data_IF_654123910918
#
_entry.id   IF_654123910918
#
_cell.length_a   1.000
_cell.length_b   1.000
_cell.length_c   1.000
_cell.angle_alpha   90.00
_cell.angle_beta   90.00
_cell.angle_gamma   90.00
#
_symmetry.space_group_name_H-M   'P 1'
#
loop_
_entity.id
_entity.type
_entity.pdbx_description
1 polymer ?
#
# COMPACT_ATOMS: atom_id res chain seq x y z
N UNK A 1 -16.00 10.21 -16.37
CA UNK A 1 -14.97 11.16 -15.43
C UNK A 1 -16.08 12.62 -15.47
N UNK A 2 -16.40 12.82 -14.06
CA UNK A 2 -17.15 14.45 -13.84
C UNK A 2 -16.01 14.99 -14.15
N UNK A 3 -16.20 16.19 -15.05
CA UNK A 3 -15.21 17.55 -15.16
C UNK A 3 -15.57 18.55 -13.34
N UNK A 4 -14.07 18.60 -13.54
CA UNK A 4 -13.65 19.64 -12.01
C UNK A 4 -13.23 20.91 -12.44
N UNK A 5 -14.10 21.92 -12.07
CA UNK A 5 -13.36 23.45 -12.84
C UNK A 5 -11.74 23.65 -11.92
N UNK A 6 -10.88 24.25 -12.44
CA UNK A 6 -9.70 24.21 -12.01
C UNK A 6 -9.81 25.51 -10.84
N UNK A 7 -8.97 25.60 -9.71
CA UNK A 7 -8.85 26.80 -8.99
C UNK A 7 -10.25 26.97 -8.19
N UNK A 8 -11.36 25.92 -8.20
CA UNK A 8 -12.69 25.55 -7.30
C UNK A 8 -12.37 24.73 -6.28
N UNK A 9 -12.71 25.48 -5.00
CA UNK A 9 -12.80 24.36 -3.44
C UNK A 9 -14.43 23.35 -3.60
N UNK A 10 -13.09 22.22 -3.46
CA UNK A 10 -14.90 21.13 -3.13
C UNK A 10 -14.23 20.60 -1.73
N UNK A 11 -15.06 20.34 -0.70
CA UNK A 11 -15.91 19.29 -0.04
C UNK A 11 -15.34 17.50 -0.70
N UNK A 12 -15.00 17.47 -0.01
CA UNK A 12 -14.90 15.51 -0.52
C UNK A 12 -16.21 14.81 -0.18
N UNK A 13 -16.99 15.14 0.78
CA UNK A 13 -18.84 15.09 0.86
C UNK A 13 -19.29 15.58 -0.49
N UNK A 14 -19.24 16.53 -0.84
CA UNK A 14 -19.86 17.15 -1.88
C UNK A 14 -20.13 16.60 -3.42
N UNK A 15 -18.63 16.29 -3.37
CA UNK A 15 -17.94 14.95 -4.89
C UNK A 15 -18.27 14.00 -4.84
N UNK A 16 -18.79 13.14 -3.97
CA UNK A 16 -19.43 11.63 -3.58
C UNK A 16 -21.03 11.72 -3.16
N UNK A 17 -21.82 12.99 -3.00
CA UNK A 17 -23.15 13.21 -3.24
C UNK A 17 -23.32 13.72 -5.19
N UNK A 18 -22.46 14.23 -5.22
CA UNK A 18 -22.03 14.80 -7.10
C UNK A 18 -22.06 13.43 -7.94
N UNK A 19 -21.37 12.42 -7.41
CA UNK A 19 -21.10 10.80 -8.19
C UNK A 19 -22.20 10.04 -7.54
N UNK A 20 -22.67 10.16 -6.49
CA UNK A 20 -24.11 9.26 -6.13
C UNK A 20 -23.18 8.54 -5.13
N UNK A 21 -22.29 8.65 -4.54
CA UNK A 21 -21.43 7.44 -3.87
C UNK A 21 -21.60 7.86 -2.86
N UNK A 22 -21.70 6.71 -1.56
CA UNK A 22 -21.93 6.79 -0.16
C UNK A 22 -20.92 6.49 0.59
N UNK A 23 -19.79 7.82 0.68
CA UNK A 23 -18.35 7.37 1.70
C UNK A 23 -18.79 6.42 3.22
N UNK A 24 -17.58 5.99 3.30
CA UNK A 24 -17.49 5.14 4.61
C UNK A 24 -17.79 5.79 6.03
N UNK A 25 -18.78 5.24 6.85
CA UNK A 25 -18.97 6.28 8.00
C UNK A 25 -18.02 5.01 9.35
N UNK A 26 -17.73 5.56 10.60
CA UNK A 26 -17.35 4.66 11.72
C UNK A 26 -18.46 3.19 11.77
N UNK A 27 -19.16 3.28 11.57
CA UNK A 27 -20.50 1.97 11.41
C UNK A 27 -20.13 1.24 10.54
N UNK A 28 -19.48 1.58 8.78
CA UNK A 28 -19.15 0.85 7.95
C UNK A 28 -17.57 0.01 9.02
N UNK A 29 -17.93 -1.43 8.52
CA UNK A 29 -17.40 -2.22 9.84
C UNK A 29 -15.85 -2.39 9.53
N UNK A 30 -15.40 -2.41 7.68
CA UNK A 30 -14.27 -2.08 6.95
C UNK A 30 -13.39 -0.83 7.59
N UNK A 31 -14.17 0.22 8.13
CA UNK A 31 -13.81 1.39 8.14
C UNK A 31 -14.07 2.04 9.62
N UNK A 32 -13.99 0.97 10.65
CA UNK A 32 -14.64 1.15 11.89
C UNK A 32 -13.28 1.87 12.85
N UNK A 33 -12.07 1.58 12.20
CA UNK A 33 -10.47 1.78 12.90
C UNK A 33 -10.18 2.84 12.51
N UNK A 34 -10.38 3.29 10.84
CA UNK A 34 -9.80 4.46 9.81
C UNK A 34 -10.58 5.63 9.93
N UNK A 35 -10.38 6.71 10.87
CA UNK A 35 -11.40 7.71 11.20
C UNK A 35 -11.67 9.07 9.60
N UNK A 36 -12.15 8.90 8.93
CA UNK A 36 -12.06 9.53 7.80
C UNK A 36 -12.44 10.79 8.01
N UNK A 37 -12.85 11.54 9.60
CA UNK A 37 -13.54 12.68 9.73
C UNK A 37 -12.43 13.63 9.27
N UNK A 38 -11.34 13.90 9.65
CA UNK A 38 -10.68 14.87 9.68
C UNK A 38 -10.08 14.70 7.74
N UNK A 39 -10.19 13.83 7.05
CA UNK A 39 -9.82 13.76 5.75
C UNK A 39 -11.45 14.74 5.24
N UNK A 40 -12.36 14.48 5.50
CA UNK A 40 -13.77 14.78 5.02
C UNK A 40 -13.57 16.23 5.47
N UNK A 41 -13.43 16.97 6.45
CA UNK A 41 -14.11 18.02 6.69
C UNK A 41 -13.01 19.04 6.05
N UNK A 42 -12.39 18.76 4.90
CA UNK A 42 -11.14 19.44 4.30
C UNK A 42 -11.59 19.64 3.60
N UNK A 43 -11.81 21.33 2.82
CA UNK A 43 -11.96 21.08 1.84
C UNK A 43 -10.47 21.65 0.72
N UNK A 44 -10.33 20.77 -0.54
CA UNK A 44 -9.49 20.54 -1.26
C UNK A 44 -9.82 21.16 -3.14
N UNK A 45 -8.76 21.70 -3.70
CA UNK A 45 -8.82 22.01 -4.88
C UNK A 45 -8.09 20.47 -5.52
N UNK A 46 -8.44 20.30 -6.96
CA UNK A 46 -7.65 19.58 -8.00
C UNK A 46 -6.13 19.94 -8.16
N UNK A 47 -5.48 18.98 -7.80
CA UNK A 47 -3.98 19.13 -7.62
C UNK A 47 -3.49 20.08 -9.40
N UNK A 48 -2.45 20.79 -9.44
CA UNK A 48 -2.53 21.30 -10.52
C UNK A 48 -1.09 20.57 -11.05
N UNK A 49 -0.80 20.79 -12.27
CA UNK A 49 0.45 19.63 -13.07
C UNK A 49 1.35 21.08 -12.85
N UNK A 50 2.58 19.67 -12.49
CA UNK A 50 3.87 20.12 -12.15
C UNK A 50 4.88 19.40 -12.87
N UNK A 51 5.87 19.71 -13.32
CA UNK A 51 7.01 19.11 -13.76
C UNK A 51 8.05 18.75 -13.05
N UNK A 52 8.47 19.27 -11.64
CA UNK A 52 9.15 18.61 -10.51
C UNK A 52 8.94 17.25 -10.21
N UNK A 53 10.10 16.62 -10.39
CA UNK A 53 10.41 14.98 -10.44
C UNK A 53 10.64 15.17 -8.97
N UNK A 54 10.57 13.85 -8.68
CA UNK A 54 11.02 13.31 -7.14
C UNK A 54 12.18 12.68 -7.47
N UNK A 55 12.86 12.48 -6.15
CA UNK A 55 14.52 12.09 -6.15
C UNK A 55 13.98 10.57 -6.50
N UNK A 56 14.94 10.09 -7.61
CA UNK A 56 14.98 8.65 -7.86
C UNK A 56 15.28 7.84 -6.78
N UNK A 57 15.76 6.32 -7.27
CA UNK A 57 15.79 5.47 -6.36
C UNK A 57 17.54 5.01 -6.48
N UNK A 58 18.27 4.52 -5.70
CA UNK A 58 19.73 4.51 -5.79
C UNK A 58 20.15 2.99 -6.60
N UNK A 59 19.48 2.49 -7.39
CA UNK A 59 19.54 1.62 -8.45
C UNK A 59 19.09 1.77 -9.95
N UNK A 60 20.00 0.89 -10.15
CA UNK A 60 19.30 0.95 -12.07
C UNK A 60 17.34 0.18 -12.43
N UNK A 61 16.80 1.54 -12.79
CA UNK A 61 15.48 1.00 -12.97
C UNK A 61 14.76 2.00 -14.43
N UNK A 62 13.84 1.30 -14.95
CA UNK A 62 12.82 2.54 -15.63
C UNK A 62 12.26 3.11 -14.65
N UNK A 63 12.04 4.78 -14.83
CA UNK A 63 11.34 5.05 -14.03
C UNK A 63 10.16 6.19 -14.79
N UNK A 64 9.46 6.16 -14.28
CA UNK A 64 8.08 7.22 -14.45
C UNK A 64 7.53 8.07 -13.40
N UNK A 65 7.94 9.38 -13.87
CA UNK A 65 7.61 10.19 -12.57
C UNK A 65 6.39 10.67 -12.85
N UNK A 66 5.59 10.54 -11.80
CA UNK A 66 4.16 10.98 -12.04
C UNK A 66 4.00 12.16 -10.40
N UNK A 67 4.06 13.74 -10.84
CA UNK A 67 4.06 14.84 -10.49
C UNK A 67 2.73 15.33 -9.97
N UNK A 68 2.44 15.69 -8.73
CA UNK A 68 1.01 16.13 -8.45
C UNK A 68 0.12 15.23 -9.12
N UNK A 69 -0.34 13.95 -9.20
CA UNK A 69 -0.86 13.40 -9.52
C UNK A 69 -1.21 12.97 -11.45
N UNK A 70 -0.09 13.89 -12.27
CA UNK A 70 0.10 13.42 -13.45
C UNK A 70 1.90 12.76 -13.95
N UNK A 71 1.45 12.63 -14.59
CA UNK A 71 2.64 11.67 -15.72
C UNK A 71 3.80 12.73 -16.19
N UNK A 72 5.15 12.58 -15.85
CA UNK A 72 5.93 13.23 -16.68
C UNK A 72 6.34 12.41 -17.75
N UNK A 73 6.24 13.00 -19.14
CA UNK A 73 7.08 12.04 -20.24
C UNK A 73 8.25 12.30 -20.20
N UNK A 74 9.38 11.93 -21.32
CA UNK A 74 9.02 10.38 -21.70
C UNK A 74 8.57 9.29 -21.21
N UNK A 75 8.05 8.34 -21.21
CA UNK A 75 7.77 7.23 -20.77
C UNK A 75 8.60 6.00 -21.32
N UNK A 76 9.20 4.93 -20.50
CA UNK A 76 9.92 3.98 -20.58
C UNK A 76 9.61 2.93 -21.82
N UNK A 77 10.29 2.76 -22.39
CA UNK A 77 9.90 1.90 -23.86
C UNK A 77 10.83 0.77 -24.03
N UNK A 78 10.21 -0.65 -24.17
CA UNK A 78 10.47 -1.85 -24.29
C UNK A 78 9.62 -2.83 -25.30
N UNK A 79 10.57 -3.84 -25.75
CA UNK A 79 9.52 -4.83 -26.18
C UNK A 79 8.91 -5.34 -25.83
N UNK A 80 8.93 -6.08 -24.20
CA UNK A 80 8.19 -6.34 -23.38
C UNK A 80 7.15 -5.56 -22.22
N UNK A 81 7.58 -4.72 -22.72
CA UNK A 81 6.51 -3.36 -21.55
C UNK A 81 5.54 -2.15 -22.44
N UNK A 82 5.01 -2.37 -22.76
CA UNK A 82 3.74 -1.53 -23.12
C UNK A 82 2.96 -0.94 -22.16
N UNK A 83 3.31 0.71 -22.65
CA UNK A 83 2.85 1.74 -21.24
C UNK A 83 1.86 3.00 -22.32
N UNK A 84 0.34 2.90 -21.76
CA UNK A 84 -0.59 3.88 -22.52
C UNK A 84 -1.60 4.37 -21.53
N UNK A 85 -1.58 5.84 -21.66
CA UNK A 85 -2.82 6.50 -20.77
C UNK A 85 -4.01 5.93 -20.54
N UNK A 86 -4.65 5.49 -19.05
CA UNK A 86 -5.84 5.25 -19.06
C UNK A 86 -6.56 6.45 -19.26
N UNK A 87 -7.70 5.92 -20.48
CA UNK A 87 -8.76 6.74 -20.37
C UNK A 87 -10.09 7.09 -19.65
N UNK A 88 -10.10 5.70 -19.12
CA UNK A 88 -11.99 5.59 -18.90
C UNK A 88 -11.32 4.29 -17.52
N UNK A 89 -11.79 4.60 -16.30
CA UNK A 89 -11.73 3.59 -14.74
C UNK A 89 -13.29 3.47 -14.59
N UNK A 90 -13.48 2.19 -14.32
CA UNK A 90 -14.73 1.37 -14.26
C UNK A 90 -14.74 1.29 -12.77
N UNK A 91 -16.25 0.94 -12.10
CA UNK A 91 -16.44 1.24 -10.26
C UNK A 91 -16.02 0.01 -10.36
N UNK A 92 -15.39 0.24 -8.74
CA UNK A 92 -15.42 -1.39 -8.26
C UNK A 92 -16.75 -1.35 -6.92
N UNK A 93 -17.17 -2.27 -7.29
CA UNK A 93 -18.19 -2.93 -6.09
C UNK A 93 -17.36 -2.81 -4.71
N UNK A 94 -18.27 -2.36 -3.72
CA UNK A 94 -18.02 -2.29 -2.06
C UNK A 94 -16.29 -1.16 -1.85
N UNK A 95 -16.18 -0.21 -2.93
CA UNK A 95 -14.66 0.51 -2.28
C UNK A 95 -15.61 2.13 -3.28
N UNK A 96 -16.02 2.65 -2.11
CA UNK A 96 -16.31 3.46 -1.97
C UNK A 96 -15.39 4.88 -2.67
N UNK A 97 -14.21 5.08 -1.88
CA UNK A 97 -12.90 5.58 -2.32
C UNK A 97 -12.44 5.22 -3.97
N UNK A 98 -12.30 3.93 -4.17
CA UNK A 98 -11.63 3.92 -5.56
C UNK A 98 -12.82 4.12 -6.74
N UNK A 99 -14.57 4.16 -6.20
CA UNK A 99 -14.98 5.04 -6.79
C UNK A 99 -15.42 6.43 -6.99
N UNK A 100 -15.13 6.90 -6.24
CA UNK A 100 -14.13 8.11 -6.10
C UNK A 100 -12.86 8.46 -7.18
N UNK A 101 -12.38 7.59 -6.91
CA UNK A 101 -10.93 7.81 -7.56
C UNK A 101 -11.49 7.63 -9.41
N UNK A 102 -12.17 6.28 -9.79
CA UNK A 102 -13.13 6.40 -11.12
C UNK A 102 -13.84 7.80 -11.63
N UNK A 103 -14.45 8.25 -10.57
CA UNK A 103 -15.65 9.15 -11.22
C UNK A 103 -14.78 10.21 -10.97
N UNK A 104 -13.53 10.94 -10.71
CA UNK A 104 -13.02 12.01 -10.72
C UNK A 104 -11.31 12.19 -10.59
N UNK A 105 -11.17 11.20 -11.79
CA UNK A 105 -9.72 10.48 -12.54
C UNK A 105 -8.90 11.87 -12.71
N UNK A 106 -7.93 11.83 -12.05
CA UNK A 106 -6.92 13.00 -12.42
C UNK A 106 -6.02 12.35 -13.68
N UNK A 107 -5.28 11.16 -13.68
CA UNK A 107 -4.38 10.61 -14.61
C UNK A 107 -4.39 9.27 -14.02
N UNK A 108 -4.24 8.22 -15.46
CA UNK A 108 -4.06 7.08 -14.83
C UNK A 108 -2.95 5.98 -16.25
N UNK A 109 -2.52 4.99 -15.77
CA UNK A 109 -1.57 4.31 -16.95
C UNK A 109 -2.19 2.82 -16.85
N UNK A 110 -2.71 2.03 -18.14
CA UNK A 110 -2.19 0.98 -18.38
C UNK A 110 -0.84 0.45 -18.69
N UNK A 111 -0.40 -0.85 -17.68
CA UNK A 111 0.74 -1.17 -17.74
C UNK A 111 1.18 -2.93 -18.34
N UNK A 112 1.32 -2.74 -19.44
CA UNK A 112 1.37 -4.77 -20.31
C UNK A 112 2.40 -4.57 -19.86
N UNK A 113 2.80 -5.90 -19.63
CA UNK A 113 4.24 -6.89 -19.72
C UNK A 113 4.20 -8.29 -20.06
N UNK A 114 4.38 -7.93 -21.05
CA UNK A 114 4.40 -9.09 -22.03
C UNK A 114 5.69 -9.98 -21.88
N UNK A 115 6.84 -10.22 -21.35
CA UNK A 115 7.90 -10.73 -20.84
C UNK A 115 8.65 -10.95 -19.99
N UNK A 116 9.70 -10.81 -20.05
CA UNK A 116 10.57 -10.72 -18.22
C UNK A 116 10.79 -8.85 -18.48
N UNK A 117 10.87 -8.55 -17.67
CA UNK A 117 11.65 -7.26 -17.83
C UNK A 117 13.07 -7.22 -17.10
N UNK A 118 13.89 -6.60 -17.68
CA UNK A 118 15.30 -7.02 -17.56
C UNK A 118 16.02 -6.05 -15.99
N UNK A 119 15.01 -5.00 -15.66
CA UNK A 119 14.51 -3.68 -14.73
C UNK A 119 13.84 -3.64 -13.89
N UNK A 120 13.91 -3.50 -12.63
CA UNK A 120 12.49 -2.88 -12.25
C UNK A 120 12.04 -1.50 -12.99
N UNK A 121 10.57 -1.88 -13.05
CA UNK A 121 9.81 -0.28 -13.37
C UNK A 121 9.33 0.31 -11.91
N UNK A 122 9.58 1.82 -12.09
CA UNK A 122 9.53 2.46 -10.94
C UNK A 122 7.96 3.33 -11.19
N UNK A 123 7.46 3.54 -10.57
CA UNK A 123 6.56 4.47 -10.25
C UNK A 123 6.59 5.64 -9.50
N UNK A 124 7.42 6.65 -9.97
CA UNK A 124 7.69 7.64 -8.79
C UNK A 124 6.78 8.83 -8.32
N UNK A 125 6.01 8.34 -7.60
CA UNK A 125 5.05 9.68 -7.40
C UNK A 125 5.83 10.68 -5.96
N UNK A 126 5.57 12.20 -6.67
CA UNK A 126 6.62 12.69 -5.92
C UNK A 126 4.85 13.99 -5.90
N UNK A 127 5.07 14.42 -4.67
CA UNK A 127 3.94 15.64 -4.59
C UNK A 127 4.75 16.95 -3.69
N UNK A 128 4.28 17.79 -4.96
CA UNK A 128 5.48 19.12 -4.48
C UNK A 128 4.23 20.10 -3.78
N UNK A 129 4.15 20.60 -3.23
CA UNK A 129 3.11 21.23 -1.67
C UNK A 129 2.83 22.49 -2.62
N UNK A 130 2.31 23.24 -2.33
CA UNK A 130 1.20 24.95 -2.71
C UNK A 130 0.51 24.85 -1.23
N UNK A 131 0.39 26.13 -1.13
CA UNK A 131 -0.71 26.92 0.04
C UNK A 131 -1.68 26.50 0.13
N UNK A 132 -2.11 25.81 -0.84
CA UNK A 132 -3.42 25.05 -0.84
C UNK A 132 -3.61 23.85 -0.43
N UNK A 133 -4.90 22.99 -0.08
CA UNK A 133 -5.08 21.69 0.27
C UNK A 133 -5.34 20.88 -1.44
N UNK A 134 -4.48 19.90 -1.63
CA UNK A 134 -4.97 19.60 -2.62
C UNK A 134 -5.24 18.34 -3.07
N UNK A 135 -6.31 17.65 -3.77
CA UNK A 135 -6.44 16.21 -4.40
C UNK A 135 -5.90 15.58 -5.84
N UNK A 136 -5.42 14.23 -5.76
CA UNK A 136 -5.65 13.85 -7.15
C UNK A 136 -5.92 12.21 -6.70
N UNK A 137 -6.44 11.37 -7.95
CA UNK A 137 -6.74 10.14 -8.11
C UNK A 137 -6.07 10.02 -9.51
N UNK A 138 -5.43 8.60 -8.79
CA UNK A 138 -4.29 8.10 -9.99
C UNK A 138 -4.75 6.37 -9.97
N UNK A 139 -4.65 6.02 -11.01
CA UNK A 139 -5.17 4.75 -11.29
C UNK A 139 -4.37 3.93 -12.03
N UNK A 140 -3.70 2.56 -11.87
CA UNK A 140 -2.83 2.14 -12.96
C UNK A 140 -4.03 0.72 -13.00
N UNK A 141 -3.55 -0.11 -13.82
CA UNK A 141 -4.10 -1.13 -14.76
C UNK A 141 -3.18 -1.55 -14.84
N UNK A 142 -2.31 -2.79 -14.21
CA UNK A 142 -1.21 -4.08 -14.72
C UNK A 142 -1.58 -4.81 -15.14
N UNK A 143 -1.17 -5.21 -16.27
CA UNK A 143 -1.19 -6.79 -16.56
C UNK A 143 -0.29 -7.81 -16.96
N UNK A 144 0.01 -8.40 -16.42
CA UNK A 144 1.20 -9.19 -16.14
C UNK A 144 0.90 -10.45 -17.44
N UNK A 145 0.76 -10.32 -18.64
CA UNK A 145 0.72 -11.42 -19.40
C UNK A 145 0.86 -13.26 -19.16
N UNK A 146 0.94 -13.90 -19.92
CA UNK A 146 1.12 -15.26 -19.66
C UNK A 146 2.72 -15.71 -19.57
N UNK A 147 3.32 -16.33 -18.43
CA UNK A 147 4.69 -16.13 -17.93
C UNK A 147 5.61 -14.94 -18.37
N UNK A 148 4.95 -14.15 -18.20
CA UNK A 148 5.69 -12.77 -18.10
C UNK A 148 6.30 -12.44 -16.36
N UNK A 149 7.37 -12.17 -16.21
CA UNK A 149 8.11 -11.91 -14.74
C UNK A 149 8.44 -10.15 -14.99
N UNK A 150 7.93 -9.18 -13.84
CA UNK A 150 8.02 -8.23 -13.55
C UNK A 150 8.19 -7.90 -12.13
N UNK A 151 9.17 -6.73 -12.08
CA UNK A 151 9.05 -5.96 -10.36
C UNK A 151 8.86 -4.47 -11.21
N UNK A 152 7.70 -4.43 -9.94
CA UNK A 152 7.43 -2.95 -9.80
C UNK A 152 7.54 -2.10 -8.28
N UNK A 153 7.92 -1.19 -8.08
CA UNK A 153 8.15 -0.37 -6.79
C UNK A 153 7.33 1.03 -7.13
N UNK A 154 6.33 1.15 -6.43
CA UNK A 154 6.27 2.57 -6.17
C UNK A 154 6.35 2.93 -5.25
N UNK A 155 7.08 4.41 -5.30
CA UNK A 155 7.34 5.46 -4.03
C UNK A 155 6.89 6.69 -4.30
N UNK A 156 6.20 6.84 -2.67
CA UNK A 156 5.26 8.15 -2.93
C UNK A 156 6.40 8.72 -1.63
N UNK A 157 6.86 10.09 -1.91
CA UNK A 157 7.76 10.87 -1.60
C UNK A 157 7.26 12.52 -1.69
N UNK A 158 7.71 13.35 -0.88
CA UNK A 158 7.20 14.82 -1.24
C UNK A 158 8.49 15.58 -1.02
N UNK A 159 8.51 16.82 -1.23
CA UNK A 159 9.73 17.63 -1.10
C UNK A 159 9.50 19.49 -0.66
N UNK A 160 9.75 19.85 0.17
CA UNK A 160 9.77 20.91 0.93
C UNK A 160 9.06 21.23 2.07
N UNK A 161 8.83 22.36 2.26
CA UNK A 161 8.20 22.31 3.54
C UNK A 161 6.60 22.03 3.11
N UNK A 162 5.78 21.19 3.81
CA UNK A 162 4.31 21.30 3.78
C UNK A 162 3.58 21.72 4.72
N UNK A 163 2.89 22.84 4.42
CA UNK A 163 2.34 23.84 4.90
C UNK A 163 0.53 22.94 4.91
N UNK A 164 0.04 22.65 3.85
CA UNK A 164 -1.16 22.07 3.70
C UNK A 164 -1.34 20.46 3.46
N UNK A 165 -2.99 20.51 3.07
CA UNK A 165 -3.09 19.16 3.65
C UNK A 165 -2.78 18.43 2.16
N UNK A 166 -2.75 17.44 1.75
CA UNK A 166 -3.25 16.75 0.67
C UNK A 166 -4.11 15.09 0.40
N UNK A 167 -4.81 14.97 -0.13
CA UNK A 167 -5.14 13.47 -0.68
C UNK A 167 -4.61 13.01 -1.58
N UNK A 168 -4.07 11.77 -1.61
CA UNK A 168 -3.59 11.01 -2.73
C UNK A 168 -4.57 9.81 -2.21
N UNK A 169 -4.83 9.69 -3.48
CA UNK A 169 -6.34 8.50 -3.55
C UNK A 169 -5.72 7.60 -4.83
N UNK A 170 -5.37 6.37 -4.73
CA UNK A 170 -4.27 5.78 -5.58
C UNK A 170 -5.52 4.62 -5.77
N UNK A 171 -5.37 3.51 -7.00
CA UNK A 171 -6.22 2.70 -7.41
C UNK A 171 -5.25 1.91 -8.28
N UNK A 172 -5.33 0.89 -8.03
CA UNK A 172 -3.95 -0.15 -8.84
C UNK A 172 -4.94 -1.76 -9.02
N UNK A 173 -5.65 -2.01 -10.47
CA UNK A 173 -5.83 -3.02 -10.31
C UNK A 173 -4.78 -3.95 -11.43
N UNK A 174 -4.86 -5.05 -10.90
CA UNK A 174 -3.39 -6.20 -11.03
C UNK A 174 -4.13 -7.65 -11.24
N UNK A 175 -3.68 -7.49 -13.10
CA UNK A 175 -3.83 -9.25 -13.38
C UNK A 175 -2.72 -9.90 -13.98
N UNK A 176 -2.66 -10.89 -12.92
CA UNK A 176 -1.00 -11.72 -13.18
C UNK A 176 -2.43 -13.39 -13.78
N UNK A 177 -1.83 -12.85 -15.05
CA UNK A 177 -2.05 -14.00 -15.93
C UNK A 177 -1.12 -15.49 -15.63
N UNK A 178 -1.58 -17.00 -16.11
CA UNK A 178 -1.33 -17.67 -16.20
C UNK A 178 0.07 -18.26 -16.12
N UNK A 179 1.26 -19.14 -15.02
CA UNK A 179 2.39 -18.64 -15.24
C UNK A 179 3.16 -17.68 -14.99
N UNK A 180 2.80 -16.09 -14.42
CA UNK A 180 3.51 -14.57 -14.69
C UNK A 180 3.60 -14.46 -13.23
N UNK A 181 4.43 -14.13 -12.79
CA UNK A 181 5.21 -13.27 -11.47
C UNK A 181 5.49 -12.00 -11.81
N UNK A 182 4.85 -11.58 -11.00
CA UNK A 182 4.72 -9.67 -10.18
C UNK A 182 5.65 -9.84 -8.55
N UNK A 183 6.14 -9.44 -8.57
CA UNK A 183 7.10 -8.52 -7.50
C UNK A 183 6.67 -7.40 -7.52
N UNK A 184 6.08 -7.00 -6.16
CA UNK A 184 5.53 -5.40 -6.00
C UNK A 184 5.99 -4.80 -4.80
N UNK A 185 6.77 -3.87 -5.18
CA UNK A 185 7.35 -3.06 -3.66
C UNK A 185 6.69 -2.12 -3.43
N UNK A 186 6.39 -1.29 -2.25
CA UNK A 186 5.63 0.08 -2.13
C UNK A 186 6.66 0.42 -0.91
N UNK A 187 6.83 1.82 -0.99
CA UNK A 187 7.88 2.87 -0.45
C UNK A 187 6.63 4.22 0.14
N UNK A 188 6.18 3.97 0.87
CA UNK A 188 5.30 5.51 1.29
C UNK A 188 6.29 6.33 2.41
N UNK A 189 6.31 7.33 1.80
CA UNK A 189 7.01 8.42 3.17
C UNK A 189 6.68 9.55 3.04
N UNK A 190 5.44 10.43 3.22
CA UNK A 190 4.46 11.45 2.65
C UNK A 190 4.83 12.41 3.82
N UNK A 191 4.22 13.82 3.44
CA UNK A 191 4.18 14.80 4.58
C UNK A 191 3.11 14.25 6.01
N UNK A 192 3.58 15.11 7.06
CA UNK A 192 2.44 14.41 7.92
C UNK A 192 1.57 15.38 7.92
N UNK A 193 0.86 15.82 7.14
CA UNK A 193 -0.13 16.59 6.82
C UNK A 193 -1.14 15.55 5.22
N UNK A 194 -0.52 14.48 4.33
CA UNK A 194 -1.04 14.20 3.78
C UNK A 194 -2.01 13.30 4.31
N UNK A 195 -2.81 12.89 3.38
CA UNK A 195 -3.76 11.55 3.76
C UNK A 195 -3.70 10.41 2.61
N UNK A 196 -3.14 9.41 2.31
CA UNK A 196 -3.03 8.30 1.54
C UNK A 196 -3.93 7.24 1.63
N UNK A 197 -4.96 7.09 0.50
CA UNK A 197 -5.64 6.22 0.47
C UNK A 197 -5.44 5.23 -1.00
N UNK A 198 -5.10 4.15 -0.99
CA UNK A 198 -4.72 3.39 -1.78
C UNK A 198 -5.39 1.83 -1.87
N UNK A 199 -5.67 1.09 -2.79
CA UNK A 199 -6.30 0.10 -3.13
C UNK A 199 -5.55 -0.59 -4.13
N UNK A 200 -5.35 -1.98 -4.13
CA UNK A 200 -4.09 -2.55 -4.80
C UNK A 200 -5.74 -3.72 -5.00
N UNK A 201 -6.31 -4.44 -6.14
CA UNK A 201 -7.00 -5.62 -6.46
C UNK A 201 -6.39 -6.30 -7.59
N UNK A 202 -5.79 -7.36 -6.95
CA UNK A 202 -5.26 -8.17 -7.44
C UNK A 202 -5.92 -9.48 -7.70
N UNK A 203 -5.67 -9.81 -8.90
CA UNK A 203 -6.31 -11.05 -9.51
C UNK A 203 -5.42 -12.09 -10.08
N UNK A 204 -5.28 -13.23 -9.59
CA UNK A 204 -4.20 -14.37 -10.08
C UNK A 204 -4.65 -15.42 -11.25
N UNK A 205 -4.29 -15.76 -11.95
CA UNK A 205 -4.36 -16.87 -12.54
C UNK A 205 -3.95 -18.44 -12.00
N UNK A 206 -3.77 -19.20 -12.82
CA UNK A 206 -2.79 -20.57 -12.57
C UNK A 206 -1.60 -20.40 -12.60
N UNK A 207 -0.85 -20.94 -11.70
CA UNK A 207 0.24 -20.93 -10.92
C UNK A 207 1.28 -19.28 -11.07
N UNK A 208 0.30 -18.60 -11.30
CA UNK A 208 0.63 -17.22 -10.53
C UNK A 208 1.38 -16.70 -9.66
N UNK A 209 2.13 -15.71 -9.54
CA UNK A 209 2.63 -15.54 -8.14
C UNK A 209 2.63 -13.97 -8.13
N UNK A 210 2.15 -13.93 -7.34
CA UNK A 210 2.13 -12.44 -6.59
C UNK A 210 3.30 -12.14 -5.14
N UNK A 211 4.06 -11.41 -5.25
CA UNK A 211 4.81 -11.10 -3.62
C UNK A 211 4.73 -9.39 -3.51
N UNK A 212 4.52 -9.22 -2.57
CA UNK A 212 4.36 -7.46 -2.09
C UNK A 212 5.08 -7.20 -0.78
N UNK A 213 5.85 -5.90 -0.74
CA UNK A 213 6.03 -5.45 0.50
C UNK A 213 5.94 -3.75 0.23
N UNK A 214 5.27 -3.59 1.21
CA UNK A 214 4.68 -2.54 1.74
C UNK A 214 6.06 -1.78 3.34
N UNK A 215 6.26 -0.78 3.01
CA UNK A 215 7.01 -0.05 4.07
C UNK A 215 6.07 1.29 3.67
N UNK A 216 5.69 1.33 4.90
CA UNK A 216 5.11 2.97 5.14
C UNK A 216 5.28 3.68 6.45
N UNK A 217 5.35 5.09 5.95
CA UNK A 217 6.44 5.50 7.10
C UNK A 217 5.49 7.06 7.30
N UNK A 218 5.44 8.19 7.76
CA UNK A 218 4.63 9.41 7.18
C UNK A 218 2.93 9.28 6.76
N UNK A 219 2.84 10.59 6.16
CA UNK A 219 1.23 10.82 6.03
C UNK A 219 0.90 11.23 7.55
N UNK A 220 -0.45 11.56 7.86
CA UNK A 220 -1.58 12.18 8.68
C UNK A 220 -2.42 11.04 8.71
N UNK A 221 -2.91 10.33 7.89
CA UNK A 221 -4.09 8.92 7.95
C UNK A 221 -3.31 8.48 6.01
N UNK A 222 -2.56 7.00 6.22
CA UNK A 222 -2.62 6.30 5.19
C UNK A 222 -3.06 4.96 5.75
N UNK A 223 -4.47 4.61 4.44
CA UNK A 223 -4.69 3.58 4.58
C UNK A 223 -4.34 2.76 3.19
N UNK A 224 -3.58 1.49 3.44
CA UNK A 224 -3.10 0.91 2.03
C UNK A 224 -4.23 -0.59 2.24
N UNK A 225 -4.62 -0.75 1.34
CA UNK A 225 -5.86 -2.04 1.12
C UNK A 225 -5.54 -2.82 0.21
N UNK A 226 -5.08 -3.92 0.44
CA UNK A 226 -4.95 -5.32 -0.93
C UNK A 226 -5.92 -5.90 -0.41
N UNK A 227 -6.95 -6.51 -1.89
CA UNK A 227 -7.79 -7.46 -2.02
C UNK A 227 -6.76 -8.17 -3.35
N UNK A 228 -6.93 -9.71 -2.81
CA UNK A 228 -6.39 -10.45 -3.35
C UNK A 228 -7.08 -11.61 -4.31
N UNK A 229 -7.12 -11.94 -5.26
CA UNK A 229 -8.39 -13.33 -5.41
C UNK A 229 -7.18 -14.30 -6.13
N UNK A 230 -7.22 -15.35 -5.43
CA UNK A 230 -6.77 -16.55 -6.33
C UNK A 230 -7.40 -17.16 -7.08
N UNK A 231 -7.73 -16.73 -8.11
CA UNK A 231 -8.91 -17.40 -9.51
C UNK A 231 -8.43 -18.74 -10.09
N UNK A 232 -6.63 -19.22 -10.21
CA UNK A 232 -6.07 -20.38 -10.49
C UNK A 232 -6.10 -20.97 -9.40
N UNK A 233 -5.60 -22.30 -9.70
CA UNK A 233 -5.17 -23.54 -9.42
C UNK A 233 -3.61 -23.22 -9.08
N UNK A 234 -2.85 -23.55 -8.31
CA UNK A 234 -1.06 -23.51 -7.53
C UNK A 234 -0.94 -21.98 -7.69
N UNK A 235 -2.32 -20.81 -7.56
CA UNK A 235 -1.56 -19.75 -7.55
C UNK A 235 -1.22 -19.33 -6.14
N UNK A 236 -0.54 -18.09 -5.82
CA UNK A 236 0.64 -17.87 -4.43
C UNK A 236 0.63 -16.24 -4.69
N UNK A 237 0.43 -15.99 -3.33
CA UNK A 237 0.61 -14.78 -2.65
C UNK A 237 1.05 -14.76 -1.36
N UNK A 238 2.49 -13.69 -1.25
CA UNK A 238 2.87 -12.92 -0.55
C UNK A 238 2.76 -12.01 -0.22
N UNK A 239 2.38 -11.04 1.03
CA UNK A 239 1.97 -10.00 1.23
C UNK A 239 2.72 -9.45 2.89
N UNK A 240 3.68 -9.04 2.57
CA UNK A 240 4.45 -8.70 3.90
C UNK A 240 4.27 -7.00 3.96
N UNK A 241 4.47 -6.68 5.41
CA UNK A 241 4.72 -5.21 5.07
C UNK A 241 5.14 -4.72 6.58
N UNK A 242 6.26 -3.51 7.06
CA UNK A 242 6.45 -2.79 7.81
C UNK A 242 5.68 -1.29 8.17
N UNK A 243 5.31 -1.14 9.16
CA UNK A 243 4.89 0.64 9.50
C UNK A 243 5.63 1.42 10.37
N UNK A 244 5.96 2.42 10.27
CA UNK A 244 6.74 2.71 11.18
C UNK A 244 6.36 4.65 11.36
N UNK A 245 5.55 4.70 12.88
CA UNK A 245 4.91 5.68 13.18
C UNK A 245 5.46 6.30 14.49
N UNK A 246 4.98 7.69 14.58
CA UNK A 246 5.10 8.41 15.29
C UNK A 246 4.25 9.54 15.61
N UNK A 247 4.25 10.56 16.26
CA UNK A 247 3.18 11.41 16.68
C UNK A 247 1.82 11.24 16.98
N UNK A 248 0.47 11.86 15.77
CA UNK A 248 -0.47 11.17 15.89
C UNK A 248 -0.91 10.57 14.51
N UNK A 249 -0.15 10.20 13.79
CA UNK A 249 -0.05 9.27 12.65
C UNK A 249 -1.47 8.58 12.83
N UNK A 250 -2.42 7.94 11.63
CA UNK A 250 -2.97 7.16 11.68
C UNK A 250 -2.53 6.12 10.41
N UNK A 251 -1.97 5.10 10.14
CA UNK A 251 -1.51 3.80 9.47
C UNK A 251 -2.17 3.03 9.38
N UNK A 252 -3.00 2.25 8.60
CA UNK A 252 -4.10 1.27 7.70
C UNK A 252 -3.82 0.08 7.40
N UNK A 253 -3.15 -0.91 7.44
CA UNK A 253 -2.87 -2.04 6.86
C UNK A 253 -3.82 -3.05 6.59
N UNK A 254 -5.14 -2.90 5.22
CA UNK A 254 -6.16 -4.01 5.52
C UNK A 254 -5.57 -5.16 4.21
N UNK A 255 -5.54 -6.43 4.17
CA UNK A 255 -5.84 -7.01 3.49
C UNK A 255 -7.04 -8.46 3.52
N UNK A 256 -7.62 -8.61 2.48
CA UNK A 256 -8.49 -9.85 2.46
C UNK A 256 -7.91 -10.25 1.11
N UNK A 257 -7.85 -11.91 1.73
CA UNK A 257 -6.95 -12.91 0.39
C UNK A 257 -8.38 -13.78 0.16
N UNK A 258 -8.70 -14.07 -0.88
CA UNK A 258 -10.08 -14.99 -1.33
C UNK A 258 -9.31 -16.37 -2.04
N UNK A 259 -9.09 -17.42 -0.91
CA UNK A 259 -8.67 -18.56 -2.11
C UNK A 259 -10.24 -19.56 -2.34
N UNK A 260 -10.00 -18.83 -4.10
CA UNK A 260 -11.07 -18.84 -4.92
C UNK A 260 -10.94 -20.51 -5.59
N UNK A 261 -9.64 -21.48 -5.81
CA UNK A 261 -9.49 -22.50 -6.24
C UNK A 261 -8.65 -23.48 -5.49
N UNK A 262 -8.51 -24.47 -5.64
CA UNK A 262 -7.57 -25.88 -5.05
C UNK A 262 -6.16 -25.49 -4.84
N UNK A 263 -5.63 -25.90 -4.14
CA UNK A 263 -3.98 -25.80 -4.23
C UNK A 263 -3.38 -24.20 -3.91
N UNK A 264 -3.67 -23.41 -3.44
CA UNK A 264 -3.55 -22.18 -3.54
C UNK A 264 -2.69 -21.88 -2.55
N UNK A 265 -1.70 -20.76 -2.30
CA UNK A 265 -1.10 -20.49 -1.16
C UNK A 265 -0.92 -19.02 -0.76
N UNK A 266 -0.95 -18.60 0.28
CA UNK A 266 -0.83 -17.35 0.93
C UNK A 266 -0.09 -17.10 2.05
N UNK A 267 0.53 -15.86 2.57
CA UNK A 267 1.57 -15.89 3.55
C UNK A 267 0.98 -14.55 3.64
N UNK A 268 1.17 -13.79 4.99
CA UNK A 268 1.49 -12.24 5.55
C UNK A 268 2.28 -12.55 6.82
N UNK A 269 3.36 -11.31 7.12
CA UNK A 269 3.81 -10.86 7.93
C UNK A 269 3.89 -9.58 7.95
N UNK A 270 3.10 -8.67 8.87
CA UNK A 270 2.75 -7.20 8.99
C UNK A 270 3.58 -7.42 10.62
N UNK A 271 4.39 -6.11 10.33
CA UNK A 271 5.52 -5.45 11.98
C UNK A 271 5.12 -4.06 11.55
N UNK A 272 4.83 -3.68 12.98
CA UNK A 272 4.32 -2.60 12.77
C UNK A 272 5.67 -1.80 14.42
N UNK A 273 5.96 -0.53 14.43
CA UNK A 273 6.67 0.41 15.48
C UNK A 273 5.65 1.42 15.44
N UNK A 274 5.77 1.95 16.48
CA UNK A 274 4.37 2.92 16.93
C UNK A 274 4.69 3.21 17.78
N UNK A 275 4.94 5.29 17.99
CA UNK A 275 5.19 5.88 18.97
C UNK A 275 4.26 7.23 19.07
N UNK A 276 4.60 8.02 20.26
CA UNK A 276 4.20 9.24 20.01
C UNK A 276 2.17 8.62 20.33
N UNK A 277 1.21 9.38 20.15
CA UNK A 277 -0.22 9.17 20.35
C UNK A 277 -0.42 8.89 18.98
N UNK A 278 -0.06 8.02 18.01
CA UNK A 278 -0.19 7.26 16.82
C UNK A 278 -1.28 6.16 16.94
N UNK A 279 -1.47 5.81 15.94
CA UNK A 279 -2.47 4.95 15.67
C UNK A 279 -2.60 3.58 14.75
N UNK A 280 -2.21 2.91 14.94
CA UNK A 280 -1.81 1.72 13.95
C UNK A 280 -3.09 0.72 13.90
N UNK A 281 -3.00 0.05 12.72
CA UNK A 281 -4.65 -0.23 12.34
C UNK A 281 -4.09 -1.82 11.81
N UNK A 282 -4.42 -2.88 11.76
CA UNK A 282 -4.24 -3.98 10.98
C UNK A 282 -5.77 -4.86 10.65
N UNK A 283 -5.91 -5.06 10.32
CA UNK A 283 -7.33 -5.54 9.67
C UNK A 283 -6.80 -6.91 8.34
N UNK A 284 -7.18 -8.18 9.02
CA UNK A 284 -6.95 -9.10 7.58
C UNK A 284 -7.89 -10.30 7.76
N UNK A 285 -7.85 -10.55 6.63
CA UNK A 285 -9.26 -11.51 5.98
C UNK A 285 -8.38 -12.92 5.34
N UNK A 286 -8.45 -13.82 5.62
CA UNK A 286 -8.13 -15.25 4.48
C UNK A 286 -9.73 -15.61 4.38
N UNK A 287 -10.64 -15.75 3.46
CA UNK A 287 -11.45 -16.60 2.70
C UNK A 287 -11.37 -17.99 1.90
N UNK A 288 -11.84 -18.77 2.60
CA UNK A 288 -11.36 -20.16 1.89
C UNK A 288 -12.80 -20.51 0.94
N UNK A 289 -12.80 -20.15 -0.10
CA UNK A 289 -14.46 -20.78 -0.67
C UNK A 289 -14.52 -22.38 -0.63
N UNK A 290 -15.51 -22.89 -0.67
CA UNK A 290 -15.67 -24.32 -0.50
C UNK A 290 -14.88 -25.57 -1.13
N UNK A 291 -15.09 -24.99 -2.59
CA UNK A 291 -14.03 -26.22 -3.24
C UNK A 291 -12.63 -25.61 -3.50
N UNK A 292 -12.05 -24.81 -2.78
CA UNK A 292 -10.53 -24.79 -2.63
C UNK A 292 -9.61 -25.54 -1.48
N UNK A 293 -9.57 -26.60 -1.53
CA UNK A 293 -9.27 -27.39 -1.61
C UNK A 293 -7.58 -27.35 -1.24
N UNK A 294 -6.77 -28.37 -0.17
CA UNK A 294 -5.58 -28.60 -0.01
C UNK A 294 -4.92 -27.16 -0.15
N UNK A 295 -5.67 -25.76 0.68
CA UNK A 295 -5.04 -24.66 0.36
C UNK A 295 -4.33 -23.95 1.65
N UNK A 296 -3.48 -23.64 1.29
CA UNK A 296 -2.61 -22.94 2.74
C UNK A 296 -2.68 -21.57 2.84
N UNK A 297 -3.09 -21.14 4.42
CA UNK A 297 -3.25 -19.44 4.51
C UNK A 297 -2.64 -19.31 5.81
N UNK A 298 -1.21 -18.48 5.94
CA UNK A 298 -0.64 -17.82 7.12
C UNK A 298 -0.85 -16.44 7.14
N UNK A 299 -1.40 -15.97 8.42
CA UNK A 299 -1.53 -14.29 8.53
C UNK A 299 -0.39 -14.62 10.10
N UNK A 300 0.40 -13.39 10.31
CA UNK A 300 1.35 -13.30 11.31
C UNK A 300 1.10 -11.49 11.65
N UNK A 301 0.88 -10.89 12.72
CA UNK A 301 0.91 -9.42 12.75
C UNK A 301 1.34 -9.03 14.22
N UNK A 302 2.48 -8.49 14.01
CA UNK A 302 3.23 -8.06 15.08
C UNK A 302 3.31 -6.90 15.44
N UNK A 303 3.26 -6.14 16.86
CA UNK A 303 3.64 -4.58 16.54
C UNK A 303 4.58 -4.46 18.31
N UNK A 304 5.25 -3.41 18.47
CA UNK A 304 5.71 -2.98 19.22
C UNK A 304 5.11 -1.02 19.59
N UNK A 305 4.69 -0.81 20.90
CA UNK A 305 4.38 0.35 21.56
C UNK A 305 5.65 0.91 21.68
N UNK A 306 5.89 2.15 21.43
CA UNK A 306 6.65 2.91 22.28
C UNK A 306 6.78 3.92 23.53
N UNK A 307 5.40 4.16 23.47
CA UNK A 307 4.52 5.23 24.11
C UNK A 307 3.06 4.80 24.74
N UNK A 308 2.85 5.00 25.95
CA UNK A 308 1.68 4.38 26.53
C UNK A 308 0.54 4.72 26.20
N UNK A 309 0.71 6.05 24.99
CA UNK A 309 -0.57 6.64 24.30
C UNK A 309 -0.41 6.02 22.98
N UNK A 310 0.70 5.43 22.44
CA UNK A 310 0.31 4.46 21.19
C UNK A 310 -0.72 3.58 21.28
N UNK A 311 -1.65 3.19 20.21
CA UNK A 311 -2.75 2.42 19.94
C UNK A 311 -2.41 1.54 18.89
N UNK A 312 -3.06 0.52 18.80
CA UNK A 312 -3.01 -0.81 17.37
C UNK A 312 -3.93 -1.40 18.16
N UNK A 313 -5.41 -1.14 16.76
CA UNK A 313 -6.13 -2.68 16.51
C UNK A 313 -5.83 -3.32 15.71
N UNK A 314 -6.05 -5.00 16.00
CA UNK A 314 -5.74 -5.54 15.45
C UNK A 314 -6.74 -6.62 14.89
N UNK A 315 -7.46 -7.16 13.74
CA UNK A 315 -8.61 -7.79 13.51
C UNK A 315 -8.41 -8.74 12.36
N UNK A 316 -7.33 -9.77 12.86
CA UNK A 316 -7.32 -10.82 12.12
C UNK A 316 -8.75 -11.90 11.95
N UNK A 317 -9.02 -12.38 10.80
CA UNK A 317 -10.42 -13.16 10.74
C UNK A 317 -9.89 -14.23 9.77
N UNK A 318 -10.25 -15.28 9.68
CA UNK A 318 -10.59 -16.55 8.92
C UNK A 318 -11.92 -17.27 8.56
N UNK A 319 -12.18 -16.83 7.20
CA UNK A 319 -13.69 -17.53 6.96
C UNK A 319 -13.26 -18.85 5.88
N UNK A 320 -13.31 -19.94 6.83
CA UNK A 320 -13.21 -21.26 5.98
C UNK A 320 -14.20 -21.90 5.82
N UNK A 321 -14.31 -22.37 4.49
CA UNK A 321 -15.38 -23.53 3.59
C UNK A 321 -15.16 -24.26 3.20
N UNK A 322 -13.57 -24.69 3.13
CA UNK A 322 -13.21 -25.89 3.07
C UNK A 322 -12.48 -27.21 3.64
N UNK A 323 -12.78 -28.41 3.05
CA UNK A 323 -11.68 -29.20 4.07
C UNK A 323 -10.86 -29.11 3.65
N UNK A 324 -9.35 -30.28 4.17
CA UNK A 324 -8.22 -30.56 4.15
C UNK A 324 -7.58 -29.00 3.54
N UNK A 325 -7.25 -27.59 4.25
CA UNK A 325 -6.71 -26.93 4.41
C UNK A 325 -6.06 -26.41 5.46
N UNK A 326 -4.86 -25.87 5.58
CA UNK A 326 -3.86 -25.56 6.49
C UNK A 326 -3.81 -24.17 6.57
N UNK A 327 -4.70 -23.65 7.80
CA UNK A 327 -4.73 -21.88 8.11
C UNK A 327 -4.13 -21.62 9.53
N UNK A 328 -3.77 -20.50 9.50
CA UNK A 328 -3.42 -19.90 10.84
C UNK A 328 -3.03 -18.68 10.95
N UNK A 329 -3.74 -17.95 11.91
CA UNK A 329 -3.37 -16.71 12.34
C UNK A 329 -2.79 -16.14 13.55
N UNK A 330 -2.27 -14.92 14.00
CA UNK A 330 -1.39 -14.81 15.25
C UNK A 330 -1.37 -13.16 15.02
N UNK A 331 -1.64 -12.53 16.02
CA UNK A 331 -1.30 -11.18 16.31
C UNK A 331 -0.60 -11.41 18.17
N UNK A 332 0.37 -10.30 17.86
CA UNK A 332 1.15 -9.64 19.67
C UNK A 332 1.31 -8.64 18.98
N UNK A 333 1.26 -7.85 20.43
CA UNK A 333 1.45 -6.21 20.66
C UNK A 333 2.28 -6.31 21.95
N UNK A 334 3.49 -5.78 22.22
CA UNK A 334 4.27 -5.30 23.26
C UNK A 334 4.93 -4.21 23.11
N UNK A 335 5.78 -4.27 24.39
CA UNK A 335 6.62 -3.09 24.35
C UNK A 335 8.02 -3.65 23.71
N UNK A 336 9.30 -2.62 24.02
CA UNK A 336 10.75 -2.84 23.58
C UNK A 336 11.18 -4.05 24.98
N UNK A 337 12.06 -5.16 24.47
CA UNK A 337 12.32 -6.08 25.47
C UNK A 337 13.49 -5.23 26.15
N UNK A 338 13.03 -4.98 27.98
CA UNK A 338 13.57 -4.10 28.59
C UNK A 338 14.77 -5.09 28.98
N UNK A 339 14.73 -6.37 28.95
CA UNK A 339 15.93 -6.92 29.13
C UNK A 339 17.54 -6.87 28.22
N UNK A 340 16.61 -6.48 26.79
CA UNK A 340 17.96 -6.53 25.93
C UNK A 340 18.38 -5.23 25.80
N UNK A 341 17.35 -4.21 26.23
CA UNK A 341 17.81 -2.77 26.56
C UNK A 341 18.73 -2.52 27.43
N UNK A 342 18.54 -3.32 28.40
CA UNK A 342 19.69 -3.27 29.67
C UNK A 342 20.93 -3.66 29.65
N UNK A 343 20.83 -4.71 28.81
CA UNK A 343 21.61 -5.10 28.52
C UNK A 343 23.02 -4.48 27.76
N UNK A 344 22.25 -3.76 26.51
CA UNK A 344 22.78 -2.88 25.76
C UNK A 344 23.55 -1.61 26.38
N UNK A 345 22.96 -1.70 27.16
CA UNK A 345 23.09 -0.36 27.97
C UNK A 345 24.14 -0.44 29.17
N UNK A 346 24.47 -1.64 29.72
CA UNK A 346 25.27 -2.04 30.40
C UNK A 346 26.63 -2.56 29.86
N UNK A 347 26.62 -2.39 28.25
CA UNK A 347 27.46 -2.40 27.48
C UNK A 347 28.08 -1.12 26.73
N UNK A 348 27.54 0.06 27.51
CA UNK A 348 28.14 1.62 27.17
C UNK A 348 27.06 2.18 25.85
N UNK A 349 26.25 1.29 25.29
CA UNK A 349 25.39 1.91 23.86
C UNK A 349 24.18 3.04 25.28
N UNK A 350 24.25 4.24 24.25
CA UNK A 350 23.21 4.72 24.97
C UNK A 350 21.71 4.56 25.01
N UNK A 351 21.00 4.62 25.71
CA UNK A 351 19.60 4.50 25.93
C UNK A 351 18.73 5.18 24.37
N UNK A 352 18.67 5.86 23.36
CA UNK A 352 17.95 6.07 22.62
C UNK A 352 18.96 5.25 21.16
N UNK A 353 20.04 5.17 21.33
CA UNK A 353 20.98 4.35 20.45
C UNK A 353 20.29 2.64 20.84
N UNK A 354 20.50 2.48 21.55
CA UNK A 354 20.13 0.75 22.41
C UNK A 354 18.55 1.08 21.50
N UNK A 355 17.40 1.46 21.72
CA UNK A 355 16.37 1.57 21.23
C UNK A 355 16.14 2.02 19.73
N UNK A 356 16.85 2.24 18.53
CA UNK A 356 16.92 2.72 17.70
C UNK A 356 17.15 1.53 16.94
N UNK A 357 18.58 0.79 17.38
CA UNK A 357 18.90 -0.88 16.98
C UNK A 357 18.03 -1.60 17.24
N UNK A 358 17.31 -1.97 18.22
CA UNK A 358 16.22 -2.78 18.43
C UNK A 358 14.73 -2.59 17.75
N UNK A 359 14.56 -1.08 17.63
CA UNK A 359 13.31 -1.05 16.24
C UNK A 359 14.09 -1.58 14.69
N UNK A 360 15.13 -1.44 14.63
CA UNK A 360 15.55 -1.39 13.50
C UNK A 360 16.04 -2.78 12.89
N UNK A 361 16.04 -4.04 14.16
CA UNK A 361 16.55 -5.53 14.02
C UNK A 361 14.70 -6.02 13.82
N UNK A 362 13.89 -5.04 14.54
CA UNK A 362 12.76 -6.00 14.95
C UNK A 362 11.67 -5.29 13.45
N UNK A 363 12.46 -4.36 12.31
CA UNK A 363 11.81 -3.86 11.42
C UNK A 363 12.05 -4.92 10.10
N UNK A 364 13.36 -5.03 10.09
CA UNK A 364 14.91 -5.76 9.84
C UNK A 364 13.70 -7.30 8.91
N UNK A 365 13.85 -7.98 9.93
CA UNK A 365 13.55 -9.21 10.00
C UNK A 365 12.21 -9.25 8.91
N UNK A 366 11.23 -8.33 8.85
CA UNK A 366 10.28 -8.62 7.97
C UNK A 366 10.71 -8.46 6.03
N UNK A 367 11.49 -7.26 6.48
CA UNK A 367 12.21 -6.38 5.24
C UNK A 367 13.36 -7.78 4.41
N UNK A 368 13.71 -8.87 5.35
CA UNK A 368 14.52 -9.27 5.07
C UNK A 368 13.67 -11.02 4.00
N UNK A 369 12.52 -10.53 4.16
CA UNK A 369 11.55 -11.36 3.24
C UNK A 369 11.35 -11.00 1.75
N UNK A 370 11.82 -9.43 1.45
CA UNK A 370 11.98 -9.31 0.29
C UNK A 370 12.93 -9.60 -0.49
N UNK A 371 13.01 -10.72 -1.43
CA UNK A 371 12.92 -11.71 -2.58
C UNK A 371 14.52 -11.01 -3.38
N UNK A 372 14.15 -9.98 -3.92
CA UNK A 372 15.13 -8.99 -4.61
C UNK A 372 16.27 -8.35 -3.60
N UNK A 373 17.36 -8.45 -3.36
CA UNK A 373 18.64 -8.27 -2.60
C UNK A 373 18.93 -6.72 -2.91
N UNK A 374 18.79 -5.99 -3.87
CA UNK A 374 18.75 -4.86 -4.05
C UNK A 374 17.58 -3.79 -3.65
N UNK A 375 16.68 -4.11 -4.19
CA UNK A 375 15.46 -3.24 -3.63
C UNK A 375 14.93 -3.86 -1.87
N UNK A 376 15.71 -4.82 -1.41
CA UNK A 376 16.08 -5.39 -0.20
C UNK A 376 16.76 -4.37 1.09
N UNK A 377 18.17 -4.13 0.04
CA UNK A 377 18.99 -3.15 0.50
C UNK A 377 18.90 -1.61 0.80
N UNK A 378 17.82 -1.41 -0.25
CA UNK A 378 17.15 -0.15 -0.55
C UNK A 378 16.46 0.21 0.60
N UNK A 379 15.50 -1.01 0.77
CA UNK A 379 14.66 -0.72 2.11
C UNK A 379 14.92 -0.86 3.21
N UNK A 380 15.92 -1.90 3.08
CA UNK A 380 16.71 -1.43 5.02
C UNK A 380 17.48 0.07 5.00
N UNK A 381 18.02 0.63 3.85
CA UNK A 381 18.60 1.71 4.29
C UNK A 381 17.23 3.09 4.41
N UNK A 382 15.83 2.82 4.53
CA UNK A 382 15.12 3.17 4.40
C UNK A 382 14.48 3.31 5.89
N UNK A 383 14.95 2.29 6.73
CA UNK A 383 14.65 2.19 8.10
C UNK A 383 15.34 3.07 9.14
#
# INVERSE_FOLDING_TARGET
MIPLEQHKTYLYTDLAQNASISLPTPRTEAWKYTRLRDLLSVAYEPCLPSSKQGAGVPFEADIIHISNGQVILPLPCHENLKIIFLTVAENLQNHPLANMNACYLTQGLQIEVMGKLSKPLVLNYHMTPEDKNYFYHFRNKIICHSHSQAEIVEQFTYQGDVKSCYLANIVNEIEIKENASLKHYKYQNEAFKANHMALHKVNISSDGKYESFCLQKGANIARNETEISLNGEGAEAIVNAAYMMNGWATLDTTTNIYHNRPHTKSSQLVKGVIGGTAHGVFQGRIHIAPNAVQTSGTQLHKAILLSDEAEIDVKPELEIFADDVKCSHGAASGELNKEQLFYMQSRGIGEEEAKQILINAYVTDVVDQISNSTIRAWMKGLI
#
